data_IF_750804369593
#
_entry.id   IF_750804369593
#
_cell.length_a   1.000
_cell.length_b   1.000
_cell.length_c   1.000
_cell.angle_alpha   90.00
_cell.angle_beta   90.00
_cell.angle_gamma   90.00
#
_symmetry.space_group_name_H-M   'P 1'
#
loop_
_entity.id
_entity.type
_entity.pdbx_description
1 polymer ?
#
# COMPACT_ATOMS: atom_id res chain seq x y z
N UNK A 1 -18.88 -8.54 -1.34
CA UNK A 1 -19.23 -9.57 -2.93
C UNK A 1 -20.28 -9.17 -3.33
N UNK A 2 -20.66 -9.36 -4.71
CA UNK A 2 -21.61 -8.92 -5.31
C UNK A 2 -22.20 -9.92 -6.62
N UNK A 3 -22.99 -10.29 -7.05
CA UNK A 3 -23.41 -10.94 -8.09
C UNK A 3 -22.89 -10.11 -9.19
N UNK A 4 -22.39 -10.87 -10.45
CA UNK A 4 -22.74 -9.70 -12.05
C UNK A 4 -23.94 -8.83 -11.86
N UNK A 5 -24.87 -9.00 -11.73
CA UNK A 5 -26.60 -8.47 -11.39
C UNK A 5 -26.47 -6.97 -10.39
N UNK A 6 -25.66 -7.02 -9.74
CA UNK A 6 -25.58 -6.21 -8.22
C UNK A 6 -26.01 -6.36 -7.21
N UNK A 7 -26.62 -7.70 -7.07
CA UNK A 7 -27.08 -8.47 -5.84
C UNK A 7 -26.16 -8.24 -4.64
N UNK A 8 -26.25 -8.28 -3.21
CA UNK A 8 -25.05 -8.39 -2.60
C UNK A 8 -24.56 -9.82 -2.21
N UNK A 9 -24.43 -10.41 -1.50
CA UNK A 9 -24.21 -11.60 -1.17
C UNK A 9 -23.42 -11.21 -0.07
N UNK A 10 -22.42 -11.01 0.59
CA UNK A 10 -21.75 -10.85 1.87
C UNK A 10 -20.38 -9.70 1.67
N UNK A 11 -20.00 -9.18 3.02
CA UNK A 11 -18.82 -8.89 3.43
C UNK A 11 -17.94 -9.15 4.62
N UNK A 12 -17.12 -8.79 4.53
CA UNK A 12 -15.72 -9.75 5.27
C UNK A 12 -15.06 -8.88 6.59
N UNK A 13 -14.87 -8.81 7.90
CA UNK A 13 -14.21 -7.81 8.51
C UNK A 13 -15.09 -7.39 9.49
N UNK A 14 -14.26 -6.95 10.39
CA UNK A 14 -15.03 -5.96 11.72
C UNK A 14 -13.93 -5.13 11.68
N UNK A 15 -14.53 -4.10 12.48
CA UNK A 15 -13.58 -3.10 13.18
C UNK A 15 -12.90 -3.32 14.32
N UNK A 16 -11.52 -3.45 14.23
CA UNK A 16 -10.21 -4.05 15.57
C UNK A 16 -9.28 -4.40 15.07
N UNK A 17 -8.04 -4.95 15.71
CA UNK A 17 -6.87 -5.18 15.74
C UNK A 17 -6.34 -6.88 15.45
N UNK A 18 -7.34 -7.54 15.08
CA UNK A 18 -7.34 -9.00 15.54
C UNK A 18 -6.91 -9.16 14.06
N UNK A 19 -6.05 -10.24 13.32
CA UNK A 19 -6.77 -11.05 12.34
C UNK A 19 -8.50 -10.98 11.70
N UNK A 20 -7.91 -10.34 10.72
CA UNK A 20 -9.55 -10.51 9.61
C UNK A 20 -10.54 -8.96 10.16
N UNK A 21 -9.72 -8.26 11.60
CA UNK A 21 -10.34 -6.83 11.81
C UNK A 21 -9.79 -5.83 11.33
N UNK A 22 -9.91 -4.43 11.14
CA UNK A 22 -9.47 -3.57 10.09
C UNK A 22 -9.08 -2.41 10.88
N UNK A 23 -8.67 -1.45 10.91
CA UNK A 23 -8.23 -0.37 11.44
C UNK A 23 -8.14 0.84 10.21
N UNK A 24 -9.34 1.37 9.30
CA UNK A 24 -9.33 2.19 8.08
C UNK A 24 -7.93 1.31 6.95
N UNK A 25 -9.13 0.40 6.63
CA UNK A 25 -8.54 -0.07 4.90
C UNK A 25 -8.66 0.46 4.38
N UNK A 26 -7.05 0.56 3.63
CA UNK A 26 -7.15 1.82 2.36
C UNK A 26 -7.31 1.93 0.94
N UNK A 27 -6.40 0.49 1.06
CA UNK A 27 -5.90 -0.04 -0.48
C UNK A 27 -6.34 -0.94 -1.02
N UNK A 28 -6.73 -1.68 -1.93
CA UNK A 28 -6.37 -3.12 -2.11
C UNK A 28 -5.80 -3.82 -3.54
N UNK A 29 -5.19 -4.84 -3.38
CA UNK A 29 -4.52 -4.88 -4.52
C UNK A 29 -4.88 -6.78 -4.26
N UNK A 30 -4.40 -7.64 -5.74
CA UNK A 30 -4.75 -9.01 -5.85
C UNK A 30 -3.29 -9.44 -6.50
N UNK A 31 -2.76 -10.80 -6.22
CA UNK A 31 -1.31 -10.90 -6.99
C UNK A 31 -1.90 -12.48 -7.46
N UNK A 32 -0.79 -12.80 -8.74
CA UNK A 32 -1.19 -13.88 -10.00
C UNK A 32 -1.85 -14.99 -9.04
N UNK A 33 -1.84 -15.32 -7.90
CA UNK A 33 -2.06 -16.56 -7.75
C UNK A 33 -3.90 -16.20 -6.94
N UNK A 34 -4.53 -15.14 -6.98
CA UNK A 34 -6.07 -14.72 -6.76
C UNK A 34 -6.22 -14.45 -5.33
N UNK A 35 -5.05 -14.33 -4.29
CA UNK A 35 -4.93 -13.50 -2.86
C UNK A 35 -4.99 -12.30 -3.00
N UNK A 36 -5.92 -11.81 -2.03
CA UNK A 36 -6.49 -10.63 -1.51
C UNK A 36 -5.52 -9.97 -0.29
N UNK A 37 -5.10 -9.05 -1.14
CA UNK A 37 -3.72 -7.84 -0.10
C UNK A 37 -5.06 -6.93 0.41
N UNK A 38 -4.46 -6.51 1.87
CA UNK A 38 -5.35 -5.55 2.17
C UNK A 38 -4.83 -4.70 2.84
N UNK A 39 -4.12 -3.37 2.36
CA UNK A 39 -3.72 -2.25 3.41
C UNK A 39 -4.93 -1.55 4.62
N UNK A 40 -4.29 -2.30 5.81
CA UNK A 40 -5.26 -1.99 7.15
C UNK A 40 -3.87 -1.04 7.51
N UNK A 41 -4.24 0.29 7.14
CA UNK A 41 -3.24 1.11 7.44
C UNK A 41 -3.48 1.84 8.62
N UNK A 42 -4.67 1.64 9.47
CA UNK A 42 -4.45 1.99 10.54
C UNK A 42 -4.31 1.10 12.00
N UNK A 43 -3.67 -0.30 11.41
CA UNK A 43 -3.01 -1.19 12.03
C UNK A 43 -1.51 -1.35 11.64
N UNK A 44 -1.27 -0.62 10.90
CA UNK A 44 0.43 -0.46 10.16
C UNK A 44 0.86 -1.89 9.61
N UNK A 45 -0.23 -2.56 8.54
CA UNK A 45 0.10 -3.52 8.27
C UNK A 45 -0.68 -4.12 7.03
N UNK A 46 -0.27 -5.59 6.50
CA UNK A 46 -1.25 -5.46 5.03
C UNK A 46 -1.63 -7.20 5.79
N UNK A 47 -2.84 -7.35 5.46
CA UNK A 47 -3.63 -8.48 5.85
C UNK A 47 -4.00 -9.13 4.57
N UNK A 48 -3.66 -10.75 4.41
CA UNK A 48 -3.57 -11.27 2.89
C UNK A 48 -5.18 -12.26 3.24
N UNK A 49 -5.88 -12.38 2.06
CA UNK A 49 -6.86 -13.51 2.74
C UNK A 49 -7.67 -13.49 1.20
N UNK A 50 -7.92 -15.03 1.41
CA UNK A 50 -8.34 -15.43 0.07
C UNK A 50 -9.76 -15.25 -0.42
N UNK A 51 -10.37 -15.24 -1.71
CA UNK A 51 -11.18 -14.48 -2.39
C UNK A 51 -12.51 -14.47 -1.67
N UNK A 52 -12.94 -15.60 -0.78
CA UNK A 52 -13.58 -15.73 -0.10
C UNK A 52 -13.29 -15.09 1.45
N UNK A 53 -13.00 -14.59 1.63
CA UNK A 53 -12.62 -13.81 3.44
C UNK A 53 -12.19 -14.49 4.49
N UNK A 54 -11.31 -15.70 3.84
CA UNK A 54 -10.19 -16.53 4.78
C UNK A 54 -8.74 -15.99 4.91
N UNK A 55 -8.90 -15.74 6.14
CA UNK A 55 -7.49 -15.06 6.10
C UNK A 55 -5.95 -16.09 6.16
N UNK A 56 -5.46 -15.55 5.71
CA UNK A 56 -4.06 -16.39 5.46
C UNK A 56 -2.87 -15.91 5.66
N UNK A 57 -2.30 -14.35 6.33
CA UNK A 57 -0.93 -13.81 6.56
C UNK A 57 -1.37 -12.53 6.60
N UNK A 58 -0.48 -12.38 7.47
CA UNK A 58 -0.36 -10.85 8.46
C UNK A 58 1.22 -10.34 8.22
N UNK A 59 1.31 -8.98 7.63
CA UNK A 59 2.77 -8.72 7.15
C UNK A 59 2.98 -6.81 7.95
N UNK A 60 3.91 -7.26 8.50
CA UNK A 60 4.13 -5.53 9.06
C UNK A 60 5.02 -5.12 8.32
N UNK A 61 5.92 -5.25 7.99
CA UNK A 61 7.25 -4.78 7.02
C UNK A 61 7.22 -4.01 5.81
N UNK A 62 6.01 -3.44 5.41
CA UNK A 62 5.23 -2.64 4.97
C UNK A 62 4.93 -1.62 5.76
N UNK A 63 5.21 -1.77 6.34
CA UNK A 63 4.52 0.09 7.40
C UNK A 63 3.38 0.33 7.11
N UNK A 64 2.73 1.56 7.39
CA UNK A 64 1.73 2.15 7.21
C UNK A 64 0.73 2.47 6.22
N UNK A 65 0.39 1.54 5.53
CA UNK A 65 0.38 1.31 3.70
C UNK A 65 -1.07 2.63 3.69
N UNK A 66 -0.61 3.60 2.27
CA UNK A 66 -1.89 4.09 1.91
C UNK A 66 -2.03 3.43 0.45
N UNK A 67 -1.09 3.39 -0.59
CA UNK A 67 -1.39 3.00 -1.48
C UNK A 67 -0.83 1.71 -2.14
N UNK A 68 -1.69 0.54 -2.07
CA UNK A 68 -1.40 -0.49 -2.60
C UNK A 68 -1.58 -1.13 -4.39
N UNK A 69 -0.33 -1.90 -4.52
CA UNK A 69 -0.45 -2.22 -6.49
C UNK A 69 0.58 -3.21 -6.40
N UNK A 70 -0.13 -4.29 -7.06
CA UNK A 70 0.88 -5.70 -7.38
C UNK A 70 0.64 -5.92 -8.73
N UNK A 71 1.83 -6.13 -9.57
CA UNK A 71 1.72 -6.65 -11.31
C UNK A 71 1.65 -7.77 -11.18
N UNK A 72 0.22 -8.76 -12.01
CA UNK A 72 -0.25 -9.39 -12.38
C UNK A 72 0.63 -10.41 -12.85
N UNK A 73 1.59 -10.05 -13.59
CA UNK A 73 2.79 -10.68 -14.25
C UNK A 73 3.94 -10.87 -13.30
N UNK A 74 4.68 -10.49 -12.58
CA UNK A 74 5.51 -10.83 -11.78
C UNK A 74 5.57 -10.84 -10.12
N UNK A 75 4.27 -10.37 -9.62
CA UNK A 75 4.37 -10.52 -8.38
C UNK A 75 5.05 -9.46 -7.54
N UNK A 76 5.20 -8.50 -8.47
CA UNK A 76 6.18 -7.20 -7.25
C UNK A 76 5.20 -6.35 -6.88
N UNK A 77 5.80 -6.25 -5.45
CA UNK A 77 4.30 -5.13 -4.69
C UNK A 77 4.74 -3.98 -4.72
N UNK A 78 4.30 -3.02 -4.96
CA UNK A 78 4.72 -1.55 -4.47
C UNK A 78 3.59 -0.91 -3.34
N UNK A 79 3.90 -0.86 -2.22
CA UNK A 79 3.15 -0.33 -1.13
C UNK A 79 3.96 1.26 -0.90
N UNK A 80 2.77 2.05 -0.66
CA UNK A 80 3.67 4.05 -0.69
C UNK A 80 2.60 3.79 1.04
N UNK A 81 3.83 4.17 1.58
CA UNK A 81 3.38 4.87 3.05
C UNK A 81 3.35 6.54 3.30
N UNK A 82 2.05 6.98 3.56
CA UNK A 82 2.62 8.56 3.10
C UNK A 82 2.36 9.43 4.15
N UNK A 83 1.64 8.72 5.50
CA UNK A 83 1.81 8.88 6.76
C UNK A 83 2.26 8.55 8.31
N UNK A 84 3.52 7.84 8.06
CA UNK A 84 4.42 7.13 8.88
C UNK A 84 5.11 8.69 9.59
N UNK A 85 5.20 9.00 10.76
CA UNK A 85 6.19 9.76 11.52
C UNK A 85 6.37 9.61 12.76
N UNK A 86 6.89 10.26 13.96
CA UNK A 86 6.82 9.92 15.48
C UNK A 86 5.27 9.88 15.83
N UNK A 87 4.59 10.50 15.64
CA UNK A 87 3.16 10.53 15.74
C UNK A 87 1.83 9.16 15.60
N UNK A 88 2.42 8.60 14.40
CA UNK A 88 1.11 7.89 13.51
C UNK A 88 2.03 6.44 13.60
N UNK A 89 3.18 6.06 13.45
CA UNK A 89 3.81 4.93 13.00
C UNK A 89 5.29 5.09 13.48
N UNK A 90 5.45 5.24 15.22
CA UNK A 90 7.11 5.89 15.28
C UNK A 90 8.34 5.04 14.69
N UNK A 91 9.29 5.88 14.85
CA UNK A 91 10.19 4.57 14.11
C UNK A 91 10.10 4.05 12.65
N UNK A 92 9.53 4.46 12.07
CA UNK A 92 9.01 4.50 10.51
C UNK A 92 8.87 5.23 9.68
N UNK A 93 9.19 5.32 8.61
CA UNK A 93 9.37 6.62 7.14
C UNK A 93 8.70 7.17 5.86
N UNK A 94 8.07 7.76 6.05
CA UNK A 94 7.06 7.85 4.29
C UNK A 94 7.92 7.36 3.78
N UNK A 95 7.62 6.67 2.22
CA UNK A 95 8.07 6.15 1.35
C UNK A 95 7.50 5.23 0.73
N UNK A 96 8.44 4.93 -0.59
CA UNK A 96 7.57 3.65 -1.46
C UNK A 96 8.88 2.18 -1.34
N UNK A 97 7.83 1.51 -0.56
CA UNK A 97 8.39 -0.02 -0.29
C UNK A 97 8.19 -0.71 -1.50
N UNK A 98 8.86 -1.56 -2.35
CA UNK A 98 8.81 -2.32 -3.29
C UNK A 98 9.35 -3.85 -2.95
N UNK A 99 8.41 -4.60 -2.71
CA UNK A 99 8.52 -6.46 -2.59
C UNK A 99 8.20 -7.09 -3.46
N UNK A 100 8.41 -8.01 -3.02
CA UNK A 100 7.68 -9.75 -3.69
C UNK A 100 6.16 -9.92 -2.81
N UNK A 101 5.21 -10.02 -3.45
CA UNK A 101 4.12 -10.54 -3.06
C UNK A 101 3.65 -11.57 -2.64
N UNK A 102 4.67 -13.28 -3.35
CA UNK A 102 4.91 -14.25 -2.81
C UNK A 102 5.34 -14.76 -1.53
N UNK A 103 6.45 -13.80 -1.14
CA UNK A 103 7.78 -14.46 -0.02
C UNK A 103 7.16 -13.14 1.08
N UNK A 104 6.40 -12.00 0.75
CA UNK A 104 7.09 -10.84 1.58
C UNK A 104 8.17 -9.78 2.05
N UNK A 105 9.05 -10.50 1.29
CA UNK A 105 10.13 -9.66 1.30
C UNK A 105 10.15 -8.39 0.89
N UNK A 106 10.97 -7.45 1.29
CA UNK A 106 10.82 -5.77 0.99
C UNK A 106 12.37 -5.76 0.46
N UNK A 107 12.19 -5.73 -1.19
CA UNK A 107 13.71 -5.68 -2.02
C UNK A 107 14.40 -4.19 -1.87
N UNK A 108 13.15 -3.00 -2.38
CA UNK A 108 13.78 -1.78 -2.27
C UNK A 108 12.87 -1.04 -1.10
N UNK A 109 13.24 0.12 -0.53
CA UNK A 109 12.97 1.47 0.01
C UNK A 109 13.51 2.65 -0.81
N UNK A 110 12.38 3.33 -1.10
CA UNK A 110 12.81 4.64 -1.76
C UNK A 110 11.98 5.95 -0.85
N UNK A 111 12.78 6.36 -0.29
CA UNK A 111 12.55 7.53 1.12
C UNK A 111 12.04 8.41 0.50
N UNK A 112 10.74 8.73 1.05
CA UNK A 112 9.90 10.17 0.33
C UNK A 112 11.14 11.45 0.39
N UNK A 113 11.01 11.98 -0.41
CA UNK A 113 11.63 13.45 -0.76
C UNK A 113 11.31 14.49 0.45
N UNK A 114 11.71 15.48 0.72
CA UNK A 114 11.62 16.38 1.58
C UNK A 114 11.05 17.45 0.43
N UNK A 115 10.01 17.86 -0.17
CA UNK A 115 9.34 18.61 -0.48
C UNK A 115 9.95 20.07 0.28
N UNK A 116 10.38 21.18 -0.44
CA UNK A 116 10.35 22.63 0.07
C UNK A 116 8.71 23.03 0.41
N UNK A 117 7.79 22.52 -0.66
CA UNK A 117 6.42 22.65 -1.03
C UNK A 117 5.83 22.23 0.33
N UNK A 118 5.84 23.05 1.51
CA UNK A 118 4.28 23.12 2.38
C UNK A 118 4.48 21.52 3.43
N UNK A 119 4.92 22.31 4.70
CA UNK A 119 4.47 21.97 6.05
C UNK A 119 3.21 21.34 6.10
N UNK A 120 2.08 20.59 5.38
CA UNK A 120 1.09 20.24 5.43
C UNK A 120 1.06 19.29 6.75
N UNK A 121 0.74 19.11 7.51
CA UNK A 121 0.45 17.92 8.75
C UNK A 121 1.20 17.14 8.93
N UNK A 122 2.43 17.55 9.11
CA UNK A 122 3.68 16.35 9.69
C UNK A 122 4.95 16.34 8.64
N UNK A 123 4.88 17.91 8.25
CA UNK A 123 6.18 18.42 7.63
C UNK A 123 6.94 17.95 6.84
N UNK A 124 6.78 16.48 5.98
CA UNK A 124 7.06 15.97 4.98
C UNK A 124 5.99 16.04 3.71
N UNK A 125 6.56 15.67 2.36
CA UNK A 125 5.89 15.36 1.52
C UNK A 125 5.27 14.05 1.59
N UNK A 126 3.86 14.24 1.10
CA UNK A 126 3.02 13.03 0.81
C UNK A 126 3.88 12.09 -0.30
N UNK A 127 3.96 11.19 -0.06
CA UNK A 127 4.26 10.00 -1.21
C UNK A 127 3.43 9.76 -1.85
N UNK A 128 1.97 9.77 -1.95
CA UNK A 128 1.00 9.40 -2.52
C UNK A 128 -0.14 8.60 -1.57
N UNK A 129 -1.27 8.68 -2.20
CA UNK A 129 -2.06 7.57 -1.38
C UNK A 129 -2.84 6.70 -2.56
N UNK A 130 -2.37 6.94 -4.13
CA UNK A 130 -2.28 5.98 -4.63
C UNK A 130 -1.40 5.70 -5.68
N UNK A 131 -0.85 4.00 -5.84
CA UNK A 131 0.38 4.12 -6.46
C UNK A 131 -0.46 3.21 -7.84
N UNK A 132 0.14 3.15 -9.16
CA UNK A 132 0.33 2.45 -10.21
C UNK A 132 1.87 2.09 -11.09
N UNK A 133 1.98 0.98 -11.06
CA UNK A 133 3.15 0.57 -12.62
C UNK A 133 3.15 0.52 -14.33
N UNK A 134 3.97 1.18 -14.65
CA UNK A 134 3.49 1.08 -16.30
C UNK A 134 4.43 -0.13 -16.46
N UNK A 135 4.21 -0.75 -17.93
CA UNK A 135 4.76 -1.79 -18.32
C UNK A 135 6.28 -1.64 -18.29
N UNK A 136 6.88 -0.44 -18.43
CA UNK A 136 8.59 -0.34 -18.30
C UNK A 136 8.92 -0.06 -16.53
N UNK A 137 8.20 -0.85 -15.49
CA UNK A 137 8.45 -0.49 -14.84
C UNK A 137 8.61 0.80 -13.87
N UNK A 138 7.82 1.86 -14.27
CA UNK A 138 7.77 3.31 -13.65
C UNK A 138 6.80 3.08 -13.18
N UNK A 139 6.70 3.66 -11.68
CA UNK A 139 5.84 3.88 -10.69
C UNK A 139 5.15 5.41 -10.51
N UNK A 140 4.18 5.48 -10.59
CA UNK A 140 3.79 6.39 -10.57
C UNK A 140 2.70 6.92 -9.21
N UNK A 141 2.70 7.63 -8.19
CA UNK A 141 2.10 8.26 -7.11
C UNK A 141 0.82 9.21 -6.87
N UNK A 142 -0.30 8.70 -6.53
CA UNK A 142 -0.90 10.23 -6.94
C UNK A 142 -1.00 10.76 -5.33
N UNK A 143 -0.92 12.37 -4.77
CA UNK A 143 -0.70 12.80 -3.75
C UNK A 143 -1.84 13.90 -3.48
N UNK A 144 -2.50 13.51 -2.56
CA UNK A 144 -3.86 14.77 -2.39
C UNK A 144 -3.08 15.80 -0.98
N UNK A 145 -1.98 15.96 -0.76
CA UNK A 145 -1.45 17.13 -0.12
C UNK A 145 0.31 16.54 0.13
N UNK A 146 0.88 17.88 0.36
CA UNK A 146 0.48 19.41 0.20
C UNK A 146 0.97 19.09 -1.20
N UNK A 147 1.16 18.72 -2.15
CA UNK A 147 1.43 19.15 -3.60
C UNK A 147 0.27 19.04 -4.71
N UNK A 148 -0.73 18.09 -4.20
CA UNK A 148 -1.94 17.29 -4.91
C UNK A 148 -1.61 17.86 -5.88
N UNK A 149 -0.51 16.67 -6.76
CA UNK A 149 -0.11 16.09 -7.53
C UNK A 149 0.48 14.94 -8.36
N UNK A 150 1.15 14.31 -9.00
CA UNK A 150 1.75 12.99 -9.57
C UNK A 150 3.23 13.00 -9.29
N UNK A 151 3.56 12.36 -8.29
CA UNK A 151 5.28 11.81 -8.28
C UNK A 151 5.66 10.46 -9.17
N UNK A 152 7.05 10.58 -10.12
CA UNK A 152 6.84 9.58 -11.09
C UNK A 152 8.33 8.97 -10.64
N UNK A 153 8.40 7.96 -9.98
CA UNK A 153 9.55 6.82 -9.69
C UNK A 153 10.21 6.24 -11.06
N UNK A 154 11.56 6.41 -11.73
CA UNK A 154 11.71 6.27 -13.03
C UNK A 154 12.97 5.20 -12.79
N UNK A 155 12.95 3.85 -12.47
CA UNK A 155 13.69 2.47 -12.29
C UNK A 155 15.22 3.00 -13.27
N UNK A 156 16.53 3.00 -12.39
CA UNK A 156 17.93 3.08 -13.16
C UNK A 156 18.59 2.15 -13.02
N UNK A 157 18.50 0.85 -14.16
CA UNK A 157 19.86 0.00 -13.62
C UNK A 157 20.92 0.93 -13.32
N UNK A 158 21.61 0.26 -12.20
CA UNK A 158 23.19 0.64 -11.40
C UNK A 158 23.83 -0.63 -12.89
N UNK A 159 24.78 0.07 -13.22
CA UNK A 159 25.70 -0.43 -14.36
C UNK A 159 26.63 -1.51 -13.33
#
# INVERSE_FOLDING_TARGET
MFEPDGTFIKSFGEFGFEDGQFRSPHSLAMDSQGRLFVADRGNSRIQIFTQDGEHLDTWYQFSRISGLFIDPNTDMLYAIDSESDENYNPGWQKGLRVGNARTGEVLYYVKAHDSERGSGMGGLGSMGEGVTVDRNGVVYAGEVGPIQGMTKFIPRLIP
#
